data_IF_459095870034
#
_entry.id   IF_459095870034
#
_cell.length_a   1.000
_cell.length_b   1.000
_cell.length_c   1.000
_cell.angle_alpha   90.00
_cell.angle_beta   90.00
_cell.angle_gamma   90.00
#
_symmetry.space_group_name_H-M   'P 1'
#
loop_
_entity.id
_entity.type
_entity.pdbx_description
1 polymer ?
#
# COMPACT_ATOMS: atom_id res chain seq x y z
N UNK A 1 -50.97 -3.55 -39.21
CA UNK A 1 -51.57 -3.08 -38.30
C UNK A 1 -51.42 -3.63 -36.93
N UNK A 2 -50.78 -2.74 -36.44
CA UNK A 2 -50.96 -2.15 -35.18
C UNK A 2 -51.58 -3.06 -34.00
N UNK A 3 -51.37 -2.51 -32.38
CA UNK A 3 -50.48 -1.44 -32.07
C UNK A 3 -50.52 -2.04 -30.17
N UNK A 4 -49.43 -1.81 -29.62
CA UNK A 4 -49.60 -1.13 -27.95
C UNK A 4 -49.24 -2.63 -27.08
N UNK A 5 -48.66 -2.91 -25.94
CA UNK A 5 -48.50 -2.03 -24.96
C UNK A 5 -47.03 -2.30 -24.11
N UNK A 6 -46.25 -1.19 -24.23
CA UNK A 6 -45.35 -1.08 -23.49
C UNK A 6 -45.60 -0.64 -21.78
N UNK A 7 -45.28 -1.17 -20.81
CA UNK A 7 -44.77 -0.53 -19.40
C UNK A 7 -43.86 -0.10 -19.28
N UNK A 8 -43.31 0.74 -19.25
CA UNK A 8 -42.48 1.20 -18.72
C UNK A 8 -42.35 1.36 -16.93
N UNK A 9 -41.53 0.99 -16.35
CA UNK A 9 -40.99 1.39 -14.82
C UNK A 9 -39.67 1.88 -14.50
N UNK A 10 -40.02 3.22 -14.18
CA UNK A 10 -39.11 4.56 -13.68
C UNK A 10 -38.31 4.03 -13.21
N UNK A 11 -37.60 3.89 -12.81
CA UNK A 11 -36.75 3.67 -11.31
C UNK A 11 -36.05 4.78 -10.71
N UNK A 12 -36.14 6.10 -10.02
CA UNK A 12 -35.46 7.02 -9.28
C UNK A 12 -33.95 7.45 -9.05
N UNK A 13 -33.15 7.73 -9.17
CA UNK A 13 -31.92 7.62 -8.47
C UNK A 13 -32.11 8.09 -7.06
N UNK A 14 -31.71 7.10 -6.43
CA UNK A 14 -32.29 7.24 -4.42
C UNK A 14 -30.48 7.38 -4.50
N UNK A 15 -30.65 8.30 -3.54
CA UNK A 15 -29.76 9.09 -2.90
C UNK A 15 -28.91 8.44 -1.58
N UNK A 16 -27.72 7.79 -2.67
CA UNK A 16 -27.03 6.59 -2.30
C UNK A 16 -25.35 7.64 -1.52
N UNK A 17 -25.41 8.91 -1.75
CA UNK A 17 -24.58 9.74 -1.27
C UNK A 17 -24.03 10.29 -0.35
N UNK A 18 -24.60 9.98 0.99
CA UNK A 18 -24.39 10.66 2.27
C UNK A 18 -24.12 9.89 3.29
N UNK A 19 -24.46 8.74 2.85
CA UNK A 19 -24.58 7.32 4.68
C UNK A 19 -23.35 6.72 4.36
N UNK A 20 -22.28 6.25 3.43
CA UNK A 20 -21.20 6.08 3.18
C UNK A 20 -20.05 6.84 3.64
N UNK A 21 -20.02 8.19 3.43
CA UNK A 21 -19.31 8.77 4.17
C UNK A 21 -19.40 9.17 5.86
N UNK A 22 -20.17 8.67 6.57
CA UNK A 22 -20.43 8.79 7.66
C UNK A 22 -19.82 7.45 8.46
N UNK A 23 -19.53 6.63 7.45
CA UNK A 23 -18.97 4.93 8.30
C UNK A 23 -17.73 5.13 8.50
N UNK A 24 -16.81 6.07 7.62
CA UNK A 24 -15.04 6.07 7.54
C UNK A 24 -14.96 7.37 8.69
N UNK A 25 -15.62 8.46 9.05
CA UNK A 25 -14.97 9.51 9.73
C UNK A 25 -14.59 8.63 11.22
N UNK A 26 -14.57 7.87 11.65
CA UNK A 26 -13.59 8.15 12.98
C UNK A 26 -12.25 7.32 12.47
N UNK A 27 -11.92 6.79 11.11
CA UNK A 27 -10.57 7.04 10.23
C UNK A 27 -9.99 7.70 10.09
N UNK A 28 -10.37 8.92 9.38
CA UNK A 28 -10.24 10.32 9.13
C UNK A 28 -10.15 10.82 10.42
N UNK A 29 -10.88 10.70 11.32
CA UNK A 29 -10.63 11.77 12.30
C UNK A 29 -9.80 11.01 13.35
N UNK A 30 -9.19 10.09 13.03
CA UNK A 30 -7.99 9.36 13.72
C UNK A 30 -7.07 9.56 13.18
N UNK A 31 -6.82 9.65 11.82
CA UNK A 31 -5.27 9.69 11.27
C UNK A 31 -5.17 11.64 11.06
N UNK A 32 -6.22 12.32 11.42
CA UNK A 32 -6.38 13.66 10.92
C UNK A 32 -5.69 14.15 12.87
N UNK A 33 -6.68 13.77 13.71
CA UNK A 33 -5.29 13.53 14.80
C UNK A 33 -4.35 13.18 15.26
N UNK A 34 -3.88 12.09 14.23
CA UNK A 34 -2.81 12.04 14.14
C UNK A 34 -1.45 12.55 13.25
N UNK A 35 -2.42 13.34 12.56
CA UNK A 35 -1.47 14.11 11.01
C UNK A 35 -1.66 15.81 11.21
N UNK A 36 -0.21 15.89 12.45
CA UNK A 36 0.17 17.37 12.49
C UNK A 36 -0.52 18.27 11.44
N UNK A 37 -0.82 19.51 11.47
CA UNK A 37 -1.54 20.32 10.33
C UNK A 37 -0.93 20.89 9.83
N UNK A 38 -0.67 20.63 8.26
CA UNK A 38 -0.10 22.06 7.68
C UNK A 38 -0.82 23.33 7.35
N UNK A 39 -0.70 23.93 8.54
CA UNK A 39 -1.40 25.37 8.58
C UNK A 39 -0.45 26.13 6.83
N UNK A 40 -1.62 25.86 5.67
CA UNK A 40 -1.68 27.38 4.90
C UNK A 40 -2.94 28.32 4.88
N UNK A 41 -2.29 29.18 5.82
CA UNK A 41 -3.07 30.55 5.89
C UNK A 41 -2.40 31.95 5.53
N UNK A 42 -2.41 32.09 4.69
CA UNK A 42 -1.38 34.11 4.18
C UNK A 42 -2.61 34.62 4.68
N UNK A 43 -2.47 36.08 5.28
CA UNK A 43 -3.32 36.92 4.96
C UNK A 43 -2.55 38.21 3.87
N UNK A 44 -3.03 38.86 3.14
CA UNK A 44 -2.43 39.74 1.68
C UNK A 44 -2.70 40.98 2.92
N UNK A 45 -1.96 41.97 2.03
CA UNK A 45 -1.95 43.80 2.19
C UNK A 45 -0.21 44.09 2.86
N UNK A 46 0.07 45.01 1.93
CA UNK A 46 -0.03 46.11 0.99
C UNK A 46 1.06 46.58 0.47
N UNK A 47 1.31 47.47 -0.48
CA UNK A 47 2.27 47.86 -1.16
C UNK A 47 2.76 49.14 -0.80
N UNK A 48 4.28 49.91 -0.99
CA UNK A 48 5.37 49.82 -2.32
C UNK A 48 6.29 50.46 -1.50
N UNK A 49 7.43 51.02 -2.96
CA UNK A 49 7.64 50.90 -4.01
C UNK A 49 9.49 50.52 -3.67
N UNK A 50 10.23 49.97 -5.37
CA UNK A 50 11.34 50.45 -5.72
C UNK A 50 13.06 50.98 -5.45
N UNK A 51 13.57 49.65 -5.23
CA UNK A 51 14.83 50.20 -6.01
C UNK A 51 15.95 49.12 -6.26
N UNK A 52 16.14 49.10 -7.53
CA UNK A 52 17.59 48.30 -8.18
C UNK A 52 18.45 47.80 -7.22
N UNK A 53 18.56 46.51 -7.09
CA UNK A 53 19.66 45.83 -6.65
C UNK A 53 19.79 44.14 -6.55
N UNK A 54 20.12 43.27 -7.34
CA UNK A 54 19.60 42.21 -7.23
C UNK A 54 20.55 41.00 -6.49
N UNK A 55 20.41 40.80 -5.24
CA UNK A 55 21.21 40.35 -4.13
C UNK A 55 20.80 38.60 -4.69
N UNK A 56 21.76 37.89 -3.81
CA UNK A 56 22.02 36.33 -3.87
C UNK A 56 21.45 35.82 -3.08
N UNK A 57 20.61 35.00 -3.79
CA UNK A 57 19.73 33.95 -3.44
C UNK A 57 20.11 33.03 -2.16
N UNK A 58 19.76 34.01 -1.07
CA UNK A 58 19.68 33.25 0.37
C UNK A 58 18.31 32.32 0.39
N UNK A 59 18.49 30.89 -0.36
CA UNK A 59 17.51 30.15 0.12
C UNK A 59 17.69 29.75 1.43
N UNK A 60 16.92 30.66 2.20
CA UNK A 60 16.30 30.29 3.82
C UNK A 60 15.75 28.89 3.94
N UNK A 61 16.56 28.28 4.11
CA UNK A 61 15.95 26.91 4.68
C UNK A 61 15.26 26.83 5.64
N UNK A 62 14.12 26.74 5.36
CA UNK A 62 12.86 26.10 6.16
C UNK A 62 13.10 24.88 6.46
N UNK A 63 14.14 24.57 7.28
CA UNK A 63 14.45 23.83 8.44
C UNK A 63 12.81 23.75 9.32
N UNK A 64 12.13 23.40 8.80
CA UNK A 64 11.00 23.17 10.14
C UNK A 64 11.71 22.56 11.29
N UNK A 65 11.99 22.72 12.25
CA UNK A 65 12.93 22.41 13.38
C UNK A 65 11.65 21.56 14.10
N UNK A 66 11.27 20.29 13.44
CA UNK A 66 10.72 19.30 14.52
C UNK A 66 11.45 18.50 14.88
N UNK A 67 11.36 18.99 16.32
CA UNK A 67 11.95 18.91 17.40
C UNK A 67 11.04 16.85 17.10
N UNK A 68 12.56 16.10 17.30
CA UNK A 68 12.53 14.67 17.33
C UNK A 68 11.14 14.52 18.30
N UNK A 69 10.14 13.32 18.16
CA UNK A 69 8.75 13.15 18.66
C UNK A 69 9.44 12.92 20.64
N UNK A 70 9.00 13.16 21.86
CA UNK A 70 8.99 12.50 22.92
C UNK A 70 8.81 11.42 22.77
N UNK A 71 9.46 10.64 23.38
CA UNK A 71 9.53 9.31 24.55
C UNK A 71 7.86 9.15 24.61
N UNK A 72 7.23 9.68 25.62
CA UNK A 72 5.71 9.48 26.12
C UNK A 72 4.89 9.68 24.51
N UNK A 73 4.93 10.59 23.44
CA UNK A 73 3.94 10.47 22.51
C UNK A 73 4.17 9.61 21.70
N UNK A 74 5.48 9.23 21.49
CA UNK A 74 5.71 7.53 20.38
C UNK A 74 5.19 6.12 21.46
N UNK A 75 4.95 6.07 22.72
CA UNK A 75 4.57 5.00 23.33
C UNK A 75 3.01 5.43 23.24
N UNK A 76 2.53 6.35 23.46
CA UNK A 76 0.95 6.99 23.00
C UNK A 76 0.74 6.59 21.97
N UNK A 77 1.36 7.01 20.85
CA UNK A 77 0.89 6.25 19.49
C UNK A 77 1.17 4.86 19.58
N UNK A 78 1.82 4.32 19.62
CA UNK A 78 2.20 2.46 19.76
C UNK A 78 0.97 2.04 20.68
N UNK A 79 0.20 2.66 21.82
CA UNK A 79 -0.76 2.31 22.73
C UNK A 79 -1.84 2.28 21.60
N UNK A 80 -2.34 3.55 21.37
CA UNK A 80 -2.88 3.91 20.66
C UNK A 80 -3.75 2.97 19.30
N UNK A 81 -2.58 2.78 18.75
CA UNK A 81 -2.42 2.02 17.20
C UNK A 81 -3.05 0.66 17.66
N UNK A 82 -2.64 0.39 18.97
CA UNK A 82 -2.82 -0.96 18.97
C UNK A 82 -4.36 -1.80 19.17
N UNK A 83 -4.94 -0.55 20.49
CA UNK A 83 -6.63 -0.55 21.08
C UNK A 83 -7.57 -0.32 19.97
N UNK A 84 -7.03 0.41 19.03
CA UNK A 84 -7.65 0.83 17.75
C UNK A 84 -7.69 -0.43 16.79
N UNK A 85 -6.97 -1.50 16.93
CA UNK A 85 -6.43 -2.63 15.76
C UNK A 85 -6.37 -1.43 14.26
N UNK A 86 -5.36 -0.33 14.41
CA UNK A 86 -5.12 0.64 13.46
C UNK A 86 -4.68 -0.24 11.70
N UNK A 87 -3.61 -1.28 11.64
CA UNK A 87 -3.31 -1.64 10.81
C UNK A 87 -4.52 -1.97 10.19
N UNK A 88 -5.04 -2.89 10.81
CA UNK A 88 -6.26 -4.08 10.39
C UNK A 88 -7.11 -3.02 10.03
N UNK A 89 -8.00 -1.64 10.59
CA UNK A 89 -8.79 -0.67 9.89
C UNK A 89 -8.15 -0.41 8.60
N UNK A 90 -7.09 0.01 8.60
CA UNK A 90 -6.12 0.27 7.01
C UNK A 90 -6.65 -0.50 6.45
N UNK A 91 -5.93 -1.66 6.29
CA UNK A 91 -5.85 -2.14 5.52
C UNK A 91 -7.16 -2.82 4.92
N UNK A 92 -8.63 -3.01 6.16
CA UNK A 92 -9.95 -3.24 5.03
C UNK A 92 -10.33 -2.31 4.85
N UNK A 93 -9.88 -0.38 4.64
CA UNK A 93 -10.77 0.43 4.31
C UNK A 93 -9.58 1.05 2.84
N UNK A 94 -9.13 0.93 3.73
CA UNK A 94 -7.96 1.36 2.23
C UNK A 94 -8.13 1.94 0.86
N UNK A 95 -9.48 0.67 0.33
CA UNK A 95 -9.86 0.43 -0.90
C UNK A 95 -11.02 1.58 -1.42
N UNK A 96 -11.32 1.63 -0.08
CA UNK A 96 -12.67 3.17 -0.27
C UNK A 96 -12.58 3.72 0.03
N UNK A 97 -10.84 4.41 0.81
CA UNK A 97 -10.62 6.09 1.21
C UNK A 97 -10.07 6.82 0.01
N UNK A 98 -10.66 8.03 0.26
CA UNK A 98 -10.14 9.54 -0.32
C UNK A 98 -8.80 9.43 -1.29
N UNK A 99 -8.32 9.44 -2.42
CA UNK A 99 -6.84 9.36 -2.66
C UNK A 99 -6.11 9.92 -1.71
N UNK A 100 -6.23 10.96 -1.01
CA UNK A 100 -5.37 11.96 -0.29
C UNK A 100 -5.52 10.93 1.00
N UNK A 101 -6.53 10.35 1.22
CA UNK A 101 -6.57 9.50 2.68
C UNK A 101 -5.65 8.33 2.52
N UNK A 102 -5.20 7.64 1.14
CA UNK A 102 -4.94 6.25 0.80
C UNK A 102 -3.12 6.43 1.30
N UNK A 103 -3.25 7.79 0.11
CA UNK A 103 -1.46 8.28 1.19
C UNK A 103 -1.16 8.43 2.50
N UNK A 104 -2.00 8.69 3.15
CA UNK A 104 -1.81 9.02 4.14
C UNK A 104 -1.89 7.62 4.73
N UNK A 105 -2.61 6.53 4.69
CA UNK A 105 -2.52 5.70 5.45
C UNK A 105 -1.53 4.86 4.84
N UNK A 106 -0.86 4.89 3.73
CA UNK A 106 0.98 4.22 2.80
C UNK A 106 1.83 4.68 4.24
N UNK A 107 1.77 6.24 4.43
CA UNK A 107 2.87 6.40 5.22
C UNK A 107 2.79 6.21 6.84
N UNK A 108 1.70 6.15 7.44
CA UNK A 108 0.65 5.73 8.48
C UNK A 108 1.65 4.06 9.01
N UNK A 109 1.06 3.43 7.92
CA UNK A 109 1.60 1.83 7.63
C UNK A 109 3.00 1.70 7.73
N UNK A 110 3.64 2.52 7.08
CA UNK A 110 5.02 2.13 7.17
C UNK A 110 6.18 2.68 8.36
N UNK A 111 5.36 3.84 8.82
CA UNK A 111 5.64 4.13 10.14
C UNK A 111 5.46 3.28 11.31
N UNK A 112 4.07 2.95 11.74
CA UNK A 112 4.25 1.94 12.70
C UNK A 112 4.87 0.69 12.90
N UNK A 113 5.08 0.36 11.39
CA UNK A 113 5.84 -0.98 11.06
C UNK A 113 7.42 -1.47 11.63
N UNK A 114 7.68 0.09 11.90
CA UNK A 114 9.21 0.35 12.24
C UNK A 114 9.29 1.01 13.55
N UNK A 115 7.94 1.51 13.84
CA UNK A 115 7.79 2.15 14.88
C UNK A 115 8.45 0.96 15.99
N UNK A 116 9.40 1.34 17.23
CA UNK A 116 9.32 0.50 18.57
C UNK A 116 9.26 1.67 19.78
N UNK A 117 8.83 0.76 20.76
CA UNK A 117 8.16 1.42 21.85
C UNK A 117 9.31 1.85 22.57
N UNK A 118 9.64 3.00 23.26
CA UNK A 118 10.31 3.25 24.01
C UNK A 118 10.61 2.58 25.35
N UNK A 119 9.63 1.82 25.52
CA UNK A 119 9.82 0.99 26.77
C UNK A 119 10.81 -0.12 27.03
N UNK A 120 10.87 -1.17 25.83
CA UNK A 120 11.40 -2.35 25.63
C UNK A 120 11.98 -2.71 24.07
N UNK A 121 11.82 -1.39 23.16
CA UNK A 121 12.90 -1.17 22.41
C UNK A 121 12.01 -2.03 21.06
N UNK A 122 10.45 -2.85 21.31
CA UNK A 122 9.93 -3.77 20.24
C UNK A 122 9.39 -3.06 19.50
N UNK A 123 9.15 -3.17 18.50
CA UNK A 123 8.12 -3.20 17.24
C UNK A 123 6.71 -3.36 17.38
N UNK A 124 6.02 -3.28 18.31
CA UNK A 124 5.21 -3.67 18.66
C UNK A 124 3.88 -3.76 17.91
N UNK A 125 3.86 -2.98 16.94
CA UNK A 125 2.95 -2.93 15.83
C UNK A 125 3.18 -4.08 14.78
N UNK A 126 4.39 -4.59 14.79
CA UNK A 126 4.62 -5.49 13.66
C UNK A 126 4.36 -6.78 13.99
N UNK A 127 4.66 -6.92 15.47
CA UNK A 127 4.35 -7.93 16.75
C UNK A 127 2.70 -8.21 16.20
N UNK A 128 1.60 -7.46 16.39
CA UNK A 128 0.36 -7.18 15.80
C UNK A 128 0.13 -7.70 14.61
N UNK A 129 1.02 -7.17 13.22
CA UNK A 129 1.03 -7.54 12.23
C UNK A 129 1.01 -9.36 12.20
N UNK A 130 1.69 -9.30 12.45
CA UNK A 130 2.41 -11.01 12.91
C UNK A 130 1.21 -12.21 13.38
N UNK A 131 -0.13 -11.15 14.14
CA UNK A 131 -0.41 -12.30 14.84
C UNK A 131 -2.02 -11.88 14.35
N UNK A 132 -1.83 -11.25 13.04
CA UNK A 132 -3.14 -10.71 12.33
C UNK A 132 -3.44 -10.92 10.86
N UNK A 133 -3.04 -12.13 10.36
CA UNK A 133 -3.33 -12.38 8.98
C UNK A 133 -4.05 -11.90 7.66
N UNK A 134 -5.37 -11.25 8.46
CA UNK A 134 -6.26 -10.51 7.95
C UNK A 134 -5.90 -9.17 7.36
N UNK A 135 -4.27 -8.62 7.92
CA UNK A 135 -4.25 -7.32 7.59
C UNK A 135 -3.37 -7.27 5.28
N UNK A 136 -2.59 -8.66 5.77
CA UNK A 136 -2.16 -8.95 4.62
C UNK A 136 -3.25 -9.05 3.75
N UNK A 137 -3.76 -10.63 3.80
CA UNK A 137 -4.58 -10.74 3.11
C UNK A 137 -5.58 -9.45 2.78
N UNK A 138 -5.66 -8.81 3.46
CA UNK A 138 -7.11 -7.96 2.67
C UNK A 138 -6.12 -6.62 1.97
N UNK A 139 -4.61 -6.90 2.09
CA UNK A 139 -4.16 -5.52 1.34
C UNK A 139 -3.24 -6.20 -0.18
N UNK A 140 -3.54 -7.77 -0.11
CA UNK A 140 -3.39 -8.02 -1.16
C UNK A 140 -4.77 -8.37 -2.31
N UNK A 141 -5.55 -8.61 -1.57
CA UNK A 141 -7.06 -8.54 -2.13
C UNK A 141 -7.58 -7.14 -2.71
N UNK A 142 -6.95 -6.06 -2.48
CA UNK A 142 -7.11 -5.21 -3.29
C UNK A 142 -6.00 -4.63 -4.23
N UNK A 143 -5.81 -5.10 -4.80
CA UNK A 143 -4.67 -5.73 -5.78
C UNK A 143 -5.99 -4.94 -7.48
N UNK A 144 -7.30 -5.82 -6.62
CA UNK A 144 -8.19 -6.13 -7.98
C UNK A 144 -8.77 -4.42 -8.13
N UNK A 145 -8.15 -3.90 -7.15
CA UNK A 145 -8.32 -2.18 -7.36
C UNK A 145 -7.94 -1.06 -8.05
N UNK A 146 -8.11 -1.00 -9.44
CA UNK A 146 -7.15 -0.77 -10.32
C UNK A 146 -6.14 0.69 -9.61
N UNK A 147 -7.20 1.72 -8.93
CA UNK A 147 -7.01 3.16 -8.31
C UNK A 147 -6.26 2.92 -6.88
N UNK A 148 -6.37 1.82 -6.37
CA UNK A 148 -5.54 1.40 -4.80
C UNK A 148 -4.47 0.60 -5.25
N UNK A 149 -4.09 -0.54 -6.03
CA UNK A 149 -2.92 -1.41 -6.54
C UNK A 149 -1.66 -0.91 -6.52
N UNK A 150 -1.11 0.43 -6.38
CA UNK A 150 0.16 0.81 -6.53
C UNK A 150 0.13 1.29 -4.44
N UNK A 151 -0.83 1.86 -4.12
CA UNK A 151 -0.37 2.06 -2.42
C UNK A 151 -0.78 0.63 -2.08
N UNK A 152 -1.19 -0.46 -2.05
CA UNK A 152 -1.32 -1.72 -1.20
C UNK A 152 -0.18 -2.35 -1.33
N UNK A 153 0.54 -2.07 -2.95
CA UNK A 153 1.70 -3.27 -3.56
C UNK A 153 2.96 -2.02 -2.34
N UNK A 154 2.82 -0.86 -2.51
CA UNK A 154 4.02 -0.42 -1.58
C UNK A 154 3.50 -0.47 0.35
N UNK A 155 2.90 -0.76 0.47
CA UNK A 155 2.58 -1.24 2.11
C UNK A 155 2.77 -2.73 2.00
N UNK A 156 2.31 -3.36 1.32
CA UNK A 156 2.62 -4.96 1.02
C UNK A 156 4.39 -5.26 0.94
N UNK A 157 5.10 -4.09 0.23
CA UNK A 157 6.12 -4.53 0.40
C UNK A 157 6.94 -3.70 1.45
N UNK A 158 6.49 -2.77 2.14
CA UNK A 158 7.17 -2.25 3.46
C UNK A 158 6.76 -3.31 4.60
N UNK A 159 6.19 -4.33 4.66
CA UNK A 159 5.83 -5.24 5.12
C UNK A 159 7.29 -6.15 5.32
N UNK A 160 7.05 -6.41 3.44
CA UNK A 160 7.96 -7.48 3.55
C UNK A 160 9.69 -7.07 3.59
N UNK A 161 10.03 -5.91 4.29
CA UNK A 161 11.35 -5.69 4.65
C UNK A 161 11.92 -6.41 6.11
N UNK A 162 10.62 -7.29 6.50
CA UNK A 162 10.60 -7.76 7.49
C UNK A 162 10.86 -9.65 7.37
N UNK A 163 11.83 -9.79 7.91
CA UNK A 163 11.87 -11.63 7.17
C UNK A 163 11.04 -12.20 7.93
N UNK A 164 10.72 -12.07 9.26
CA UNK A 164 9.36 -13.14 9.51
C UNK A 164 8.32 -13.08 9.07
N UNK A 165 8.06 -11.35 8.29
CA UNK A 165 6.94 -11.34 7.81
C UNK A 165 6.32 -12.33 6.39
N UNK A 166 7.68 -12.00 5.47
CA UNK A 166 7.62 -12.71 4.63
C UNK A 166 7.90 -14.15 4.78
N UNK A 167 8.45 -15.21 5.64
CA UNK A 167 8.43 -16.42 6.21
C UNK A 167 6.79 -16.62 6.65
N UNK A 168 6.51 -15.99 7.37
CA UNK A 168 5.22 -16.53 8.19
C UNK A 168 3.89 -15.71 6.71
N UNK A 169 3.91 -14.78 6.75
CA UNK A 169 2.74 -14.25 5.79
C UNK A 169 2.90 -14.41 4.13
N UNK A 170 3.93 -14.29 3.63
CA UNK A 170 4.04 -14.78 2.23
C UNK A 170 4.28 -15.53 2.18
N UNK A 171 4.56 -16.75 2.38
CA UNK A 171 5.21 -18.18 2.12
C UNK A 171 4.28 -18.76 2.95
N UNK A 172 4.60 -19.40 4.32
CA UNK A 172 3.84 -20.23 4.65
C UNK A 172 2.03 -20.07 5.16
N UNK A 173 1.49 -19.03 4.60
CA UNK A 173 -0.08 -18.76 4.30
C UNK A 173 -0.61 -18.69 2.92
N UNK A 174 0.62 -18.54 2.20
CA UNK A 174 0.85 -19.02 0.77
C UNK A 174 0.07 -17.74 -0.02
N UNK A 175 0.21 -16.55 0.50
CA UNK A 175 -0.15 -14.99 -0.20
C UNK A 175 0.87 -15.01 -1.65
N UNK A 176 1.82 -15.37 -1.47
CA UNK A 176 2.25 -15.26 -2.68
C UNK A 176 2.01 -15.89 -3.74
N UNK A 177 0.63 -16.64 -3.95
CA UNK A 177 0.19 -17.74 -4.86
C UNK A 177 -0.82 -16.39 -5.20
N UNK A 178 -1.12 -15.71 -4.56
CA UNK A 178 -2.46 -14.66 -5.16
C UNK A 178 -1.56 -13.86 -5.66
N UNK A 179 -0.43 -13.27 -5.37
CA UNK A 179 0.30 -12.52 -6.42
C UNK A 179 0.12 -12.76 -7.87
N UNK A 180 0.41 -14.25 -8.26
CA UNK A 180 0.36 -14.42 -9.28
C UNK A 180 -1.04 -14.31 -10.21
N UNK A 181 -2.31 -14.32 -9.21
CA UNK A 181 -3.61 -13.51 -9.72
C UNK A 181 -3.54 -12.14 -10.38
N UNK A 182 -2.40 -11.23 -9.47
CA UNK A 182 -2.17 -9.73 -9.74
C UNK A 182 -1.23 -10.06 -11.22
N UNK A 183 -0.64 -10.39 -11.37
CA UNK A 183 0.26 -10.96 -12.25
C UNK A 183 -0.14 -11.04 -13.82
N UNK A 184 -1.57 -11.67 -13.81
CA UNK A 184 -2.28 -12.13 -14.81
C UNK A 184 -3.30 -10.52 -14.88
N UNK A 185 -3.08 -9.80 -14.19
CA UNK A 185 -4.12 -8.54 -14.50
C UNK A 185 -3.65 -8.02 -16.07
N UNK A 186 -4.61 -7.46 -16.53
CA UNK A 186 -4.91 -6.55 -17.70
C UNK A 186 -4.59 -5.01 -17.71
N UNK A 187 -4.55 -4.66 -16.45
CA UNK A 187 -3.80 -3.52 -16.06
C UNK A 187 -2.45 -3.29 -15.80
N UNK A 188 -1.39 -2.89 -16.49
CA UNK A 188 -0.34 -2.82 -17.08
C UNK A 188 0.17 -1.97 -15.95
N UNK A 189 -0.24 -1.01 -14.65
CA UNK A 189 0.26 -0.42 -13.56
C UNK A 189 0.09 -1.21 -12.42
N UNK A 190 -1.01 -2.17 -12.54
CA UNK A 190 -0.77 -3.15 -11.44
C UNK A 190 -0.34 -4.48 -11.55
N UNK A 191 0.22 -4.95 -12.81
CA UNK A 191 0.89 -6.06 -13.02
C UNK A 191 2.19 -5.72 -12.92
N UNK A 192 2.31 -4.33 -13.02
CA UNK A 192 4.05 -4.04 -12.71
C UNK A 192 4.33 -3.76 -11.72
N UNK A 193 3.63 -3.11 -10.90
CA UNK A 193 3.70 -3.17 -9.37
C UNK A 193 3.25 -4.61 -8.98
N UNK A 194 2.81 -5.23 -9.11
CA UNK A 194 2.59 -6.99 -8.94
C UNK A 194 3.94 -7.48 -9.06
N UNK A 195 4.77 -7.20 -10.29
CA UNK A 195 5.94 -7.87 -10.14
C UNK A 195 7.07 -7.23 -9.34
N UNK A 196 7.11 -6.31 -9.22
CA UNK A 196 7.97 -5.28 -7.81
C UNK A 196 7.48 -6.21 -6.83
N UNK A 197 6.39 -6.40 -6.37
CA UNK A 197 5.96 -7.26 -5.54
C UNK A 197 6.43 -8.31 -5.30
N UNK A 198 6.46 -9.14 -6.10
CA UNK A 198 7.01 -10.69 -5.95
C UNK A 198 8.26 -10.79 -6.30
N UNK A 199 9.24 -9.54 -6.65
CA UNK A 199 10.47 -9.28 -6.78
C UNK A 199 10.95 -9.10 -5.23
N UNK A 200 10.40 -8.14 -4.42
CA UNK A 200 10.71 -7.84 -3.18
C UNK A 200 10.47 -8.94 -2.18
N UNK A 201 9.60 -9.76 -1.98
CA UNK A 201 8.92 -11.36 -1.44
C UNK A 201 10.51 -12.00 -1.53
N UNK A 202 10.40 -12.42 -3.11
CA UNK A 202 11.64 -13.71 -3.25
C UNK A 202 13.42 -12.77 -3.38
N UNK A 203 13.35 -12.00 -3.09
CA UNK A 203 15.26 -11.39 -3.40
C UNK A 203 15.47 -10.29 -2.13
N UNK A 204 14.91 -10.20 -1.28
CA UNK A 204 14.60 -9.34 0.20
C UNK A 204 15.62 -10.43 0.71
N UNK A 205 14.92 -11.30 1.49
CA UNK A 205 15.18 -11.86 2.16
C UNK A 205 15.72 -13.69 2.03
N UNK A 206 16.71 -13.68 1.28
CA UNK A 206 17.17 -14.61 0.35
C UNK A 206 17.88 -16.15 1.41
N UNK A 207 17.89 -16.16 2.10
CA UNK A 207 17.94 -17.08 2.75
C UNK A 207 16.37 -17.78 3.62
N UNK A 208 15.65 -17.41 3.59
CA UNK A 208 13.94 -18.21 3.53
C UNK A 208 13.63 -18.03 1.99
N UNK A 209 14.16 -17.33 0.80
CA UNK A 209 13.23 -17.32 -0.38
C UNK A 209 13.85 -18.35 -1.29
N UNK A 210 15.25 -18.74 -0.56
CA UNK A 210 16.26 -20.24 -1.20
C UNK A 210 15.41 -21.36 -0.66
N UNK A 211 15.58 -21.34 1.11
CA UNK A 211 14.64 -22.66 1.38
C UNK A 211 13.45 -22.69 0.52
N UNK A 212 12.43 -21.99 0.72
CA UNK A 212 10.73 -21.69 0.21
C UNK A 212 10.88 -21.96 -1.16
N UNK A 213 11.89 -21.69 -1.77
CA UNK A 213 12.07 -22.10 -3.55
C UNK A 213 11.67 -24.00 -3.57
N UNK A 214 13.26 -24.16 -3.04
CA UNK A 214 13.63 -25.84 -2.78
C UNK A 214 12.36 -26.45 -2.46
N UNK A 215 12.06 -26.18 -1.41
CA UNK A 215 10.89 -26.77 -1.06
C UNK A 215 9.37 -26.59 -1.33
N UNK A 216 9.25 -26.05 -2.16
CA UNK A 216 7.65 -25.44 -3.34
C UNK A 216 8.08 -25.47 -4.85
N UNK A 217 9.66 -26.13 -5.34
CA UNK A 217 9.97 -25.64 -6.52
C UNK A 217 8.72 -26.18 -7.63
N UNK A 218 8.16 -27.22 -7.62
CA UNK A 218 7.56 -27.34 -8.35
C UNK A 218 6.01 -26.75 -8.48
N UNK A 219 5.31 -26.01 -7.56
CA UNK A 219 4.26 -25.37 -7.61
C UNK A 219 4.13 -24.22 -7.90
N UNK A 220 5.84 -23.58 -7.49
CA UNK A 220 5.91 -22.16 -7.64
C UNK A 220 6.29 -21.95 -9.34
N UNK A 221 7.43 -23.03 -9.85
CA UNK A 221 7.14 -23.27 -10.90
C UNK A 221 6.42 -23.12 -11.96
N UNK A 222 5.47 -24.12 -11.63
CA UNK A 222 4.33 -24.33 -12.57
C UNK A 222 3.43 -23.14 -12.40
N UNK A 223 3.80 -22.31 -11.19
CA UNK A 223 2.95 -20.79 -11.68
C UNK A 223 3.36 -20.47 -12.50
N UNK A 224 4.58 -20.19 -12.19
CA UNK A 224 5.60 -19.09 -13.38
C UNK A 224 5.42 -19.20 -14.60
N UNK A 225 5.21 -20.79 -15.12
CA UNK A 225 5.29 -21.32 -16.33
C UNK A 225 4.39 -20.77 -16.93
N UNK A 226 3.24 -20.55 -16.05
CA UNK A 226 1.96 -20.17 -16.72
C UNK A 226 1.86 -18.41 -17.13
N UNK A 227 2.67 -17.76 -16.71
CA UNK A 227 2.86 -16.46 -16.80
C UNK A 227 3.97 -16.30 -18.24
N UNK A 228 4.89 -17.18 -18.29
CA UNK A 228 5.16 -17.41 -19.80
C UNK A 228 4.56 -18.03 -20.95
N UNK A 229 3.39 -19.26 -20.69
CA UNK A 229 3.00 -19.77 -21.31
C UNK A 229 1.34 -19.02 -22.26
N UNK A 230 1.20 -17.89 -21.60
CA UNK A 230 0.46 -16.92 -22.07
C UNK A 230 -0.25 -16.58 -23.92
N UNK A 231 -0.09 -18.04 -24.52
CA UNK A 231 0.16 -17.66 -25.89
C UNK A 231 -0.95 -16.84 -26.37
N UNK A 232 -0.89 -15.53 -27.19
CA UNK A 232 -1.79 -14.75 -27.90
C UNK A 232 -2.09 -13.66 -27.40
N UNK A 233 -1.71 -12.55 -27.30
CA UNK A 233 -1.85 -11.36 -27.16
C UNK A 233 -0.82 -10.27 -27.46
N UNK A 234 -1.47 -9.11 -27.40
CA UNK A 234 -0.12 -8.22 -27.59
C UNK A 234 0.03 -7.21 -25.83
N UNK A 235 -0.80 -7.13 -24.74
CA UNK A 235 -0.49 -7.49 -23.27
C UNK A 235 0.77 -7.88 -23.20
N UNK A 236 1.09 -9.92 -24.08
CA UNK A 236 1.87 -10.63 -23.28
C UNK A 236 3.31 -10.08 -23.40
N UNK A 237 3.66 -9.47 -24.22
CA UNK A 237 5.47 -9.10 -24.32
C UNK A 237 6.21 -8.65 -23.20
N UNK A 238 5.26 -7.94 -22.76
CA UNK A 238 5.56 -6.94 -21.06
C UNK A 238 5.63 -8.12 -20.24
N UNK A 239 4.78 -8.76 -19.69
CA UNK A 239 4.43 -9.79 -18.31
C UNK A 239 5.77 -11.23 -18.96
N UNK A 240 5.90 -11.38 -20.02
CA UNK A 240 7.00 -12.26 -20.46
C UNK A 240 8.02 -11.75 -20.38
N UNK A 241 8.48 -10.54 -20.55
CA UNK A 241 9.69 -9.73 -20.57
C UNK A 241 9.73 -9.96 -18.96
N UNK A 242 9.15 -9.06 -18.21
CA UNK A 242 9.15 -8.92 -16.94
C UNK A 242 9.61 -10.31 -15.72
N UNK A 243 8.88 -11.45 -16.51
CA UNK A 243 9.03 -12.83 -15.97
C UNK A 243 10.54 -13.29 -15.75
N UNK A 244 10.47 -13.40 -17.50
CA UNK A 244 12.01 -13.55 -17.69
C UNK A 244 13.10 -12.86 -17.00
N UNK A 245 13.17 -11.58 -17.25
CA UNK A 245 13.98 -10.65 -16.16
C UNK A 245 14.06 -11.23 -14.78
N UNK A 246 12.99 -11.02 -14.09
CA UNK A 246 12.79 -11.86 -12.94
C UNK A 246 13.86 -12.79 -12.68
N UNK A 247 13.32 -14.07 -13.71
CA UNK A 247 13.63 -15.61 -13.50
C UNK A 247 15.34 -15.32 -13.73
N UNK A 248 15.67 -14.15 -14.21
CA UNK A 248 16.99 -14.29 -14.95
C UNK A 248 17.67 -13.65 -13.22
N UNK A 249 17.07 -12.39 -12.56
CA UNK A 249 17.62 -12.01 -11.48
C UNK A 249 17.56 -13.09 -10.23
N UNK A 250 16.52 -13.82 -10.43
CA UNK A 250 16.49 -15.23 -9.37
C UNK A 250 17.46 -16.17 -9.34
N UNK A 251 17.74 -16.63 -10.53
CA UNK A 251 18.85 -17.67 -10.81
C UNK A 251 20.46 -17.06 -10.75
N UNK A 252 20.24 -16.41 -11.17
CA UNK A 252 21.84 -15.61 -10.91
C UNK A 252 22.23 -15.12 -10.38
N UNK A 253 21.17 -14.51 -8.96
CA UNK A 253 21.77 -14.23 -7.48
C UNK A 253 22.55 -15.54 -7.10
N UNK A 254 23.52 -14.55 -6.57
CA UNK A 254 24.78 -15.48 -5.65
C UNK A 254 24.79 -15.96 -4.47
#
# INVERSE_FOLDING_TARGET
VSLSTSKSFQRSPSSAGENETKKYAPLEDFLAAAVIPSDGRTPAGDHKPDTHAGPPTQFGNVTSTRKPPKPEEIEKVVNQSLQSNLLLKIARHIAVASPELRRSCVQVWGHLLKLESPKNHEKVNLAYLMTHPDCMRCLVSCYSIPDCSIHVGVMIRDACKFHDVVQSQMFNSGLIYQLFDVLHSHNFDTQADGFETLKEVLMNHKDVSVRWLLDNFDEFFNRYQELLDVSSGDTQYVTVRQSLKLLGDILLDR
#
